data_IF_289168218332
#
_entry.id   IF_289168218332
#
_cell.length_a   1.000
_cell.length_b   1.000
_cell.length_c   1.000
_cell.angle_alpha   90.00
_cell.angle_beta   90.00
_cell.angle_gamma   90.00
#
_symmetry.space_group_name_H-M   'P 1'
#
loop_
_entity.id
_entity.type
_entity.pdbx_description
1 polymer ?
#
# COMPACT_ATOMS: atom_id res chain seq x y z
N UNK A 1 -5.77 -2.27 57.25
CA UNK A 1 -4.79 -2.57 55.68
C UNK A 1 -5.61 -3.29 54.61
N UNK A 2 -5.11 -2.11 53.57
CA UNK A 2 -5.58 -1.83 52.41
C UNK A 2 -4.96 -2.61 51.25
N UNK A 3 -5.39 -3.65 50.74
CA UNK A 3 -4.58 -4.31 49.85
C UNK A 3 -4.80 -3.38 48.24
N UNK A 4 -3.38 -2.92 47.89
CA UNK A 4 -3.52 -2.35 46.48
C UNK A 4 -3.46 -3.24 45.50
N UNK A 5 -4.35 -3.53 45.11
CA UNK A 5 -4.30 -4.10 43.84
C UNK A 5 -3.09 -3.38 42.67
N UNK A 6 -2.27 -4.09 42.18
CA UNK A 6 -1.44 -3.87 41.15
C UNK A 6 -2.60 -3.52 39.70
N UNK A 7 -2.38 -2.55 38.81
CA UNK A 7 -3.25 -2.88 37.52
C UNK A 7 -2.09 -4.03 36.85
N UNK A 8 -3.28 -4.87 36.06
CA UNK A 8 -2.26 -5.81 35.11
C UNK A 8 -1.80 -4.93 34.24
N UNK A 9 -0.66 -5.06 34.15
CA UNK A 9 0.49 -4.87 33.11
C UNK A 9 -0.24 -5.89 31.93
N UNK A 10 -0.86 -5.42 31.17
CA UNK A 10 -1.53 -5.56 29.50
C UNK A 10 -0.76 -5.38 29.02
N UNK A 11 0.49 -6.08 28.51
CA UNK A 11 2.22 -5.39 27.49
C UNK A 11 0.96 -5.64 26.13
N UNK A 12 0.77 -4.39 25.48
CA UNK A 12 0.17 -4.08 24.55
C UNK A 12 1.53 -4.71 23.86
N UNK A 13 1.37 -5.48 23.01
CA UNK A 13 2.43 -5.91 21.82
C UNK A 13 2.75 -4.78 20.68
N UNK A 14 2.97 -3.83 21.40
CA UNK A 14 3.25 -2.64 20.52
C UNK A 14 4.53 -2.98 19.31
N UNK A 15 4.69 -3.63 18.32
CA UNK A 15 6.23 -3.24 17.69
C UNK A 15 6.41 -2.21 17.37
N UNK A 16 7.70 -2.18 18.03
CA UNK A 16 8.40 -0.50 18.02
C UNK A 16 8.28 -0.16 16.07
N UNK A 17 8.12 1.05 16.19
CA UNK A 17 7.78 1.84 14.52
C UNK A 17 9.29 1.61 14.28
N UNK A 18 9.26 1.24 12.76
CA UNK A 18 10.26 1.50 12.00
C UNK A 18 10.99 2.70 12.08
N UNK A 19 12.46 2.77 11.51
CA UNK A 19 13.20 3.77 11.56
C UNK A 19 12.56 4.37 9.61
N UNK A 20 12.28 5.65 9.80
CA UNK A 20 11.58 5.88 7.75
C UNK A 20 12.86 5.34 7.08
N UNK A 21 14.36 5.97 6.97
CA UNK A 21 15.15 4.60 6.11
C UNK A 21 14.77 3.37 5.76
N UNK A 22 14.76 2.44 7.16
CA UNK A 22 14.25 1.01 7.19
C UNK A 22 13.04 1.04 6.35
N UNK A 23 11.70 1.56 6.86
CA UNK A 23 10.86 1.45 5.93
C UNK A 23 10.90 1.84 4.48
N UNK A 24 11.49 2.90 4.37
CA UNK A 24 12.05 3.29 2.44
C UNK A 24 12.40 2.48 2.13
N UNK A 25 13.93 1.67 2.49
CA UNK A 25 14.44 0.38 1.76
C UNK A 25 13.68 -0.94 1.57
N UNK A 26 12.93 -0.93 2.55
CA UNK A 26 12.20 -2.11 2.46
C UNK A 26 10.98 -2.06 1.38
N UNK A 27 10.08 -0.85 1.00
CA UNK A 27 9.86 -0.38 0.05
C UNK A 27 10.37 -0.47 -1.17
N UNK A 28 11.55 0.18 -1.77
CA UNK A 28 12.71 0.13 -2.90
C UNK A 28 13.40 -1.45 -2.96
N UNK A 29 13.49 -2.09 -2.33
CA UNK A 29 13.53 -3.49 -2.61
C UNK A 29 12.72 -4.48 -2.99
N UNK A 30 11.51 -4.34 -1.85
CA UNK A 30 10.37 -5.31 -2.41
C UNK A 30 9.80 -4.83 -4.14
N UNK A 31 9.97 -3.50 -4.66
CA UNK A 31 9.96 -2.78 -5.60
C UNK A 31 10.63 -3.50 -6.65
N UNK A 32 11.63 -3.30 -6.20
CA UNK A 32 13.02 -3.86 -7.39
C UNK A 32 12.71 -5.19 -7.85
N UNK A 33 12.78 -6.13 -6.32
CA UNK A 33 12.51 -7.37 -6.82
C UNK A 33 11.13 -7.78 -7.29
N UNK A 34 10.26 -7.15 -7.18
CA UNK A 34 8.79 -7.57 -7.90
C UNK A 34 8.91 -6.97 -9.54
N UNK A 35 9.31 -6.23 -9.62
CA UNK A 35 10.02 -5.45 -11.03
C UNK A 35 10.77 -6.27 -11.42
N UNK A 36 11.52 -6.72 -11.12
CA UNK A 36 12.65 -7.68 -11.81
C UNK A 36 12.09 -9.21 -11.95
N UNK A 37 11.64 -9.67 -10.93
CA UNK A 37 10.08 -10.67 -11.73
C UNK A 37 9.51 -10.51 -12.89
N UNK A 38 8.62 -9.65 -12.87
CA UNK A 38 7.51 -9.45 -14.08
C UNK A 38 8.05 -9.20 -15.10
N UNK A 39 9.34 -8.32 -14.98
CA UNK A 39 10.24 -8.27 -16.46
C UNK A 39 11.01 -9.63 -16.83
N UNK A 40 11.65 -10.41 -15.93
CA UNK A 40 12.17 -11.57 -16.12
C UNK A 40 10.92 -12.63 -16.86
N UNK A 41 9.77 -12.61 -15.80
CA UNK A 41 8.78 -13.82 -16.76
C UNK A 41 8.36 -12.78 -18.08
N UNK A 42 8.17 -11.60 -18.25
CA UNK A 42 7.93 -11.06 -19.56
C UNK A 42 8.97 -11.24 -21.00
N UNK A 43 10.34 -11.51 -20.22
CA UNK A 43 11.28 -11.42 -21.43
C UNK A 43 11.33 -13.37 -21.77
N UNK A 44 11.00 -14.26 -20.68
CA UNK A 44 11.07 -15.75 -20.81
C UNK A 44 9.64 -15.67 -22.06
N UNK A 45 8.26 -15.19 -21.59
CA UNK A 45 7.42 -15.35 -22.44
C UNK A 45 7.63 -14.72 -23.78
N UNK A 46 8.46 -13.76 -24.27
CA UNK A 46 8.65 -13.33 -25.64
C UNK A 46 9.16 -14.64 -26.21
N UNK A 47 10.59 -14.40 -25.56
CA UNK A 47 11.24 -15.44 -25.84
C UNK A 47 10.92 -17.06 -26.36
N UNK A 48 9.72 -17.37 -25.39
CA UNK A 48 9.83 -19.18 -25.48
C UNK A 48 8.20 -19.46 -25.71
N UNK A 49 7.05 -18.34 -25.88
CA UNK A 49 5.81 -18.70 -25.94
C UNK A 49 5.69 -17.86 -27.14
N UNK A 50 4.53 -18.73 -28.27
CA UNK A 50 4.33 -18.22 -29.74
C UNK A 50 3.19 -17.36 -29.32
N UNK A 51 3.54 -16.23 -30.26
CA UNK A 51 2.44 -15.16 -30.04
C UNK A 51 0.80 -15.36 -29.96
N UNK A 52 -0.07 -15.01 -29.41
CA UNK A 52 -1.77 -14.97 -29.75
C UNK A 52 -2.12 -16.74 -29.78
N UNK A 53 -1.39 -17.71 -29.06
CA UNK A 53 -1.46 -18.95 -29.02
C UNK A 53 -1.55 -19.96 -27.67
N UNK A 54 -2.82 -20.36 -26.93
CA UNK A 54 -2.79 -20.96 -26.07
C UNK A 54 -2.01 -22.18 -25.74
N UNK A 55 -1.16 -21.73 -24.39
CA UNK A 55 -0.56 -23.01 -24.37
C UNK A 55 -1.04 -23.93 -22.98
N UNK A 56 -1.71 -24.82 -22.84
CA UNK A 56 -2.04 -25.12 -21.38
C UNK A 56 -0.91 -26.08 -21.02
N UNK A 57 -1.10 -25.38 -19.35
CA UNK A 57 0.21 -26.05 -18.24
C UNK A 57 -1.32 -26.75 -17.01
N UNK A 58 -2.31 -26.36 -17.15
CA UNK A 58 -2.93 -27.73 -16.00
C UNK A 58 -4.21 -27.47 -17.02
N UNK A 59 -4.30 -27.82 -18.36
CA UNK A 59 -5.96 -28.08 -19.27
C UNK A 59 -6.39 -26.28 -19.34
N UNK A 60 -7.52 -26.77 -19.23
CA UNK A 60 -7.98 -25.47 -19.48
C UNK A 60 -8.13 -24.43 -18.45
N UNK A 61 -7.50 -25.52 -16.95
CA UNK A 61 -7.78 -24.35 -15.25
C UNK A 61 -6.55 -23.02 -15.70
N UNK A 62 -5.46 -23.74 -16.30
CA UNK A 62 -4.37 -22.69 -16.54
C UNK A 62 -3.92 -22.57 -17.84
N UNK A 63 -3.12 -21.57 -18.68
CA UNK A 63 -2.97 -21.72 -19.76
C UNK A 63 -1.88 -20.54 -19.70
N UNK A 64 -0.73 -20.94 -20.57
CA UNK A 64 0.00 -19.31 -20.95
C UNK A 64 -0.46 -19.06 -22.54
N UNK A 65 -0.81 -17.75 -22.51
CA UNK A 65 -1.05 -17.06 -23.78
C UNK A 65 -0.52 -15.39 -23.87
N UNK A 66 0.69 -15.77 -24.56
CA UNK A 66 1.20 -14.44 -25.05
C UNK A 66 0.89 -13.14 -25.82
N UNK A 67 -0.13 -12.09 -25.40
CA UNK A 67 -0.60 -11.03 -25.93
C UNK A 67 -0.24 -9.90 -25.79
N UNK A 68 0.03 -9.08 -26.55
CA UNK A 68 0.42 -7.16 -26.17
C UNK A 68 -0.96 -7.10 -26.11
N UNK A 69 -1.22 -6.06 -25.16
CA UNK A 69 -2.14 -5.43 -24.46
C UNK A 69 -2.14 -3.98 -24.44
N UNK A 70 -2.78 -2.97 -25.55
CA UNK A 70 -2.71 -1.50 -25.75
C UNK A 70 -3.03 -0.97 -24.91
N UNK A 71 -3.67 -1.50 -23.59
CA UNK A 71 -4.47 -0.82 -22.30
C UNK A 71 -5.82 -0.75 -22.64
N UNK A 72 -6.56 -1.56 -23.64
CA UNK A 72 -8.08 -1.53 -23.55
C UNK A 72 -8.31 -3.38 -23.59
N UNK A 73 -9.10 -3.24 -22.09
CA UNK A 73 -10.23 -4.25 -21.80
C UNK A 73 -11.24 -4.26 -23.20
N UNK A 74 -11.17 -5.19 -23.70
CA UNK A 74 -12.31 -5.14 -24.70
C UNK A 74 -12.48 -4.20 -25.95
N UNK A 75 -10.74 -3.68 -26.26
CA UNK A 75 -10.68 -3.01 -27.26
C UNK A 75 -11.18 -1.49 -27.46
N UNK A 76 -11.81 -1.23 -26.40
CA UNK A 76 -12.58 0.28 -25.94
C UNK A 76 -11.21 1.10 -26.28
N UNK A 77 -10.50 1.57 -26.70
CA UNK A 77 -10.13 2.86 -26.45
C UNK A 77 -8.24 2.57 -27.26
N UNK A 78 -7.98 2.29 -28.41
CA UNK A 78 -6.68 1.91 -29.11
C UNK A 78 -6.04 3.97 -28.83
N UNK A 79 -7.07 4.74 -29.02
CA UNK A 79 -6.68 6.06 -28.67
C UNK A 79 -6.01 6.52 -27.68
N UNK A 80 -6.62 5.53 -26.05
CA UNK A 80 -6.53 6.08 -24.82
C UNK A 80 -5.58 5.90 -23.87
N UNK A 81 -4.37 5.00 -24.49
CA UNK A 81 -3.36 4.07 -24.12
C UNK A 81 -2.82 5.20 -22.91
N UNK A 82 -2.51 6.35 -23.14
CA UNK A 82 -1.96 7.36 -22.64
C UNK A 82 -2.22 7.88 -21.35
N UNK A 83 -3.17 7.26 -20.94
CA UNK A 83 -4.29 7.39 -19.92
C UNK A 83 -3.87 6.55 -19.11
N UNK A 84 -3.52 5.56 -19.35
CA UNK A 84 -3.07 4.39 -18.30
C UNK A 84 -1.87 4.87 -18.13
N UNK A 85 -1.37 4.58 -19.30
CA UNK A 85 0.39 5.48 -18.47
C UNK A 85 0.31 6.46 -17.96
N UNK A 86 -0.44 7.53 -17.69
CA UNK A 86 -0.56 8.77 -16.96
C UNK A 86 -0.95 8.31 -15.59
N UNK A 87 -1.94 7.35 -15.43
CA UNK A 87 -2.15 7.24 -14.29
C UNK A 87 -1.41 6.00 -13.39
N UNK A 88 -0.64 4.92 -14.24
CA UNK A 88 0.90 4.05 -13.48
C UNK A 88 1.32 5.38 -12.97
N UNK A 89 1.95 6.09 -13.98
CA UNK A 89 3.22 7.32 -13.10
C UNK A 89 2.32 7.84 -12.49
N UNK A 90 1.23 8.37 -11.96
CA UNK A 90 0.39 8.89 -10.92
C UNK A 90 0.74 8.61 -9.56
N UNK A 91 0.49 7.27 -10.01
CA UNK A 91 0.38 6.25 -8.79
C UNK A 91 1.79 6.02 -8.32
N UNK A 92 2.75 5.64 -8.74
CA UNK A 92 4.14 5.46 -8.55
C UNK A 92 4.51 6.71 -7.96
N UNK A 93 4.19 7.94 -8.36
CA UNK A 93 4.61 9.08 -7.56
C UNK A 93 4.03 9.34 -6.24
N UNK A 94 2.94 8.71 -6.20
CA UNK A 94 2.33 8.86 -4.92
C UNK A 94 2.86 7.91 -3.99
N UNK A 95 2.94 6.67 -4.35
CA UNK A 95 3.49 5.77 -3.48
C UNK A 95 4.92 5.89 -3.22
N UNK A 96 5.84 6.33 -3.73
CA UNK A 96 6.97 7.12 -3.56
C UNK A 96 6.80 8.30 -2.32
N UNK A 97 6.14 9.13 -2.64
CA UNK A 97 5.84 10.48 -2.17
C UNK A 97 5.45 9.77 -0.44
N UNK A 98 4.45 9.09 -0.30
CA UNK A 98 4.47 8.12 0.65
C UNK A 98 5.04 7.78 1.58
N UNK A 99 6.37 6.70 0.33
CA UNK A 99 7.48 6.07 0.98
C UNK A 99 8.26 6.88 2.58
N UNK A 100 8.19 8.06 1.83
CA UNK A 100 8.98 9.02 2.89
C UNK A 100 8.80 9.01 3.94
N UNK A 101 7.78 9.25 4.62
CA UNK A 101 6.54 8.92 5.99
C UNK A 101 6.57 7.83 6.83
N UNK A 102 6.99 6.43 6.01
CA UNK A 102 6.47 5.50 6.71
C UNK A 102 7.19 4.94 7.56
N UNK A 103 6.39 4.38 8.87
CA UNK A 103 7.07 3.68 10.14
C UNK A 103 6.36 2.36 10.26
N UNK A 104 5.41 1.99 9.54
CA UNK A 104 4.42 0.27 9.46
C UNK A 104 5.60 -0.62 8.64
N UNK A 105 5.96 -1.32 9.04
CA UNK A 105 5.96 -2.50 8.42
C UNK A 105 5.32 -2.94 7.23
N UNK A 106 3.98 -2.86 7.62
CA UNK A 106 2.81 -3.74 7.20
C UNK A 106 2.36 -2.91 5.71
N UNK A 107 2.59 -1.60 5.95
CA UNK A 107 2.38 -0.77 4.80
C UNK A 107 3.41 -0.78 3.81
N UNK A 108 5.17 -0.79 4.70
CA UNK A 108 5.99 -0.36 3.76
C UNK A 108 5.98 -1.84 2.58
N UNK A 109 5.57 -3.28 3.13
CA UNK A 109 5.28 -4.24 1.80
C UNK A 109 4.80 -4.06 0.89
N UNK A 110 3.45 -3.85 1.55
CA UNK A 110 2.15 -3.78 0.47
C UNK A 110 2.31 -2.42 -0.11
N UNK A 111 2.94 -1.58 0.19
CA UNK A 111 3.13 -0.70 -0.85
C UNK A 111 4.68 -0.99 -1.82
N UNK A 112 5.68 -1.38 -0.95
CA UNK A 112 6.71 -2.38 -2.01
C UNK A 112 6.25 -2.71 -2.98
N UNK A 113 5.44 -3.79 -2.97
CA UNK A 113 4.72 -4.62 -3.59
C UNK A 113 4.10 -4.39 -4.87
N UNK A 114 3.04 -3.68 -4.69
CA UNK A 114 2.90 -2.72 -5.19
C UNK A 114 2.63 -1.85 -6.08
N UNK A 115 4.01 -0.62 -6.09
CA UNK A 115 5.33 0.32 -6.49
C UNK A 115 5.80 -0.84 -7.55
N UNK A 116 6.20 -1.89 -7.22
CA UNK A 116 7.00 -3.03 -8.42
C UNK A 116 5.99 -3.29 -9.27
N UNK A 117 4.44 -3.62 -8.79
CA UNK A 117 3.53 -4.33 -10.32
C UNK A 117 3.61 -3.09 -10.83
N UNK A 118 2.99 -1.89 -10.66
CA UNK A 118 2.96 -0.84 -11.29
C UNK A 118 4.53 -0.17 -11.86
N UNK A 119 5.45 -0.33 -11.52
CA UNK A 119 6.70 -0.38 -12.25
C UNK A 119 6.99 -1.05 -13.34
N UNK A 120 6.54 -2.13 -13.46
CA UNK A 120 6.48 -3.77 -14.09
C UNK A 120 5.62 -3.19 -15.77
N UNK A 121 4.31 -2.47 -15.11
CA UNK A 121 3.91 -2.31 -16.48
C UNK A 121 3.67 -0.70 -16.67
N UNK A 122 4.40 0.01 -16.26
CA UNK A 122 4.73 1.13 -16.73
C UNK A 122 6.51 1.23 -17.29
N UNK A 123 7.03 0.40 -17.05
CA UNK A 123 8.02 -0.18 -17.79
C UNK A 123 7.61 -0.39 -19.24
N UNK A 124 7.06 -1.87 -19.64
CA UNK A 124 6.57 -1.59 -20.60
C UNK A 124 5.67 -0.55 -21.80
N UNK A 125 4.78 0.27 -20.91
CA UNK A 125 4.45 1.41 -21.31
C UNK A 125 5.48 2.28 -22.12
N UNK A 126 6.27 2.51 -21.39
CA UNK A 126 7.61 3.59 -21.58
C UNK A 126 8.80 2.92 -23.26
N UNK A 127 8.63 1.72 -22.51
CA UNK A 127 9.53 1.08 -23.28
C UNK A 127 9.82 -0.14 -24.78
N UNK A 128 8.43 -0.25 -24.53
CA UNK A 128 8.25 -1.47 -25.51
C UNK A 128 7.23 -0.64 -26.84
N UNK A 129 7.09 -1.41 -28.13
CA UNK A 129 6.95 -1.19 -28.99
C UNK A 129 4.87 -0.39 -28.33
N UNK A 130 4.52 0.41 -29.29
CA UNK A 130 5.40 1.54 -30.31
C UNK A 130 6.15 2.58 -29.64
N UNK A 131 5.86 2.61 -28.00
CA UNK A 131 7.15 3.49 -27.30
C UNK A 131 6.17 4.19 -26.54
N UNK A 132 6.63 5.06 -26.20
CA UNK A 132 6.25 6.08 -24.54
C UNK A 132 5.04 7.28 -25.54
N UNK A 133 4.12 7.41 -25.61
CA UNK A 133 3.27 7.00 -23.87
C UNK A 133 2.67 5.95 -24.25
N UNK A 134 2.23 4.97 -25.05
CA UNK A 134 1.20 4.13 -26.14
C UNK A 134 2.18 2.60 -25.77
N UNK A 135 3.39 2.26 -25.81
CA UNK A 135 3.65 1.10 -25.73
C UNK A 135 2.85 0.13 -25.07
N UNK A 136 2.66 -1.39 -25.47
CA UNK A 136 2.04 -2.21 -25.13
C UNK A 136 2.64 -3.24 -23.81
N UNK A 137 1.92 -3.43 -23.11
CA UNK A 137 1.70 -4.32 -22.12
C UNK A 137 2.22 -5.59 -22.32
N UNK A 138 2.90 -6.37 -21.98
CA UNK A 138 2.76 -8.08 -22.39
C UNK A 138 2.01 -8.92 -21.27
N UNK A 139 1.09 -9.47 -21.52
CA UNK A 139 -0.23 -10.45 -20.72
C UNK A 139 0.57 -11.97 -21.33
N UNK A 140 0.23 -12.41 -19.89
CA UNK A 140 0.72 -14.06 -20.57
C UNK A 140 -0.15 -15.37 -19.66
N UNK A 141 -0.86 -14.77 -18.47
CA UNK A 141 -0.95 -15.73 -17.84
C UNK A 141 -2.96 -15.72 -17.82
N UNK A 142 -3.31 -16.69 -18.46
CA UNK A 142 -4.80 -16.81 -18.74
C UNK A 142 -5.78 -18.20 -17.59
N UNK A 143 -6.70 -18.00 -17.20
CA UNK A 143 -7.43 -18.66 -16.38
C UNK A 143 -9.30 -18.23 -17.12
N UNK A 144 -9.58 -19.18 -18.02
CA UNK A 144 -10.72 -19.08 -18.97
C UNK A 144 -11.69 -19.03 -18.06
N UNK A 145 -11.41 -20.21 -17.09
CA UNK A 145 -13.01 -20.54 -16.05
C UNK A 145 -12.92 -19.09 -14.84
N UNK A 146 -12.29 -18.50 -14.79
CA UNK A 146 -12.31 -17.08 -13.90
C UNK A 146 -12.40 -15.89 -14.57
N UNK A 147 -11.95 -15.39 -15.70
CA UNK A 147 -11.85 -14.20 -16.13
C UNK A 147 -11.31 -14.00 -17.40
N UNK A 148 -11.99 -13.60 -18.78
CA UNK A 148 -11.78 -13.55 -20.03
C UNK A 148 -10.60 -12.85 -20.20
N UNK A 149 -10.10 -11.80 -19.32
CA UNK A 149 -9.06 -11.27 -19.33
C UNK A 149 -7.47 -12.05 -19.12
N UNK A 150 -6.54 -11.97 -20.23
CA UNK A 150 -4.99 -12.01 -19.51
C UNK A 150 -4.20 -11.34 -19.12
N UNK A 151 -3.62 -11.79 -18.36
CA UNK A 151 -3.20 -10.84 -17.01
C UNK A 151 -1.53 -11.16 -17.20
N UNK A 152 -0.41 -10.66 -16.18
CA UNK A 152 0.97 -10.96 -15.89
C UNK A 152 0.66 -10.85 -14.59
N UNK A 153 2.33 -11.31 -14.24
CA UNK A 153 2.79 -11.03 -12.78
C UNK A 153 2.67 -9.68 -11.79
N UNK A 154 2.83 -8.47 -12.65
CA UNK A 154 2.92 -6.93 -12.37
C UNK A 154 1.11 -6.85 -12.00
N UNK A 155 0.29 -7.24 -12.73
CA UNK A 155 -1.12 -7.11 -12.42
C UNK A 155 -1.26 -8.21 -10.82
N UNK A 156 -1.35 -9.00 -10.57
CA UNK A 156 -1.44 -9.93 -9.63
C UNK A 156 -0.76 -8.81 -8.05
N UNK A 157 0.51 -8.44 -8.34
CA UNK A 157 0.58 -7.44 -7.50
C UNK A 157 0.07 -6.28 -7.41
N UNK A 158 -0.30 -5.85 -8.26
CA UNK A 158 -1.37 -4.37 -8.53
C UNK A 158 -2.66 -4.41 -7.51
N UNK A 159 -3.29 -5.62 -8.41
CA UNK A 159 -4.38 -6.18 -7.48
C UNK A 159 -4.91 -6.06 -5.92
N UNK A 160 -3.47 -7.42 -5.96
CA UNK A 160 -2.98 -7.94 -4.22
C UNK A 160 -2.94 -6.46 -4.03
N UNK A 161 -1.93 -5.66 -3.95
CA UNK A 161 -1.39 -4.71 -3.23
C UNK A 161 -2.75 -3.56 -2.82
N UNK A 162 -3.77 -3.48 -4.43
CA UNK A 162 -4.97 -2.44 -4.13
C UNK A 162 -5.81 -2.80 -2.78
N UNK A 163 -6.39 -4.53 -3.11
CA UNK A 163 -7.07 -5.35 -2.20
C UNK A 163 -6.78 -4.97 -0.38
N UNK A 164 -4.99 -5.06 -0.42
CA UNK A 164 -4.45 -4.82 0.85
C UNK A 164 -4.60 -3.40 1.43
N UNK A 165 -4.06 -2.84 0.45
CA UNK A 165 -4.70 -1.02 1.14
C UNK A 165 -5.58 -0.50 1.44
N UNK A 166 -7.02 -1.01 0.45
CA UNK A 166 -8.03 -1.03 1.24
C UNK A 166 -8.54 -1.80 2.71
N UNK A 167 -7.79 -3.05 2.75
CA UNK A 167 -8.06 -3.54 3.65
C UNK A 167 -7.20 -3.23 4.94
N UNK A 168 -6.27 -2.93 4.80
CA UNK A 168 -5.21 -1.65 6.08
C UNK A 168 -5.97 -0.19 6.40
N UNK A 169 -6.67 0.11 5.42
CA UNK A 169 -7.20 1.11 5.76
C UNK A 169 -8.76 1.29 5.86
N UNK A 170 -9.52 0.17 6.09
CA UNK A 170 -10.39 -0.26 6.88
C UNK A 170 -10.64 -0.80 8.18
N UNK A 171 -9.36 -1.40 8.17
CA UNK A 171 -8.77 -1.97 9.86
C UNK A 171 -8.23 -0.57 10.65
N UNK A 172 -8.33 0.60 9.86
CA UNK A 172 -7.89 1.75 10.59
C UNK A 172 -6.41 1.98 11.14
N UNK A 173 -5.70 0.88 10.25
CA UNK A 173 -4.26 1.18 10.41
C UNK A 173 -2.87 2.15 9.71
N UNK A 174 -2.81 2.75 10.56
CA UNK A 174 -2.37 4.66 10.23
C UNK A 174 -0.83 3.69 9.66
N UNK A 175 0.28 4.77 8.61
CA UNK A 175 1.39 4.93 8.28
C UNK A 175 2.38 4.88 9.35
N UNK A 176 2.15 5.35 10.60
CA UNK A 176 3.10 5.24 11.56
C UNK A 176 2.92 3.91 12.36
N UNK A 177 1.96 2.75 12.06
CA UNK A 177 1.38 1.62 12.87
C UNK A 177 0.52 1.81 13.92
N UNK A 178 0.05 2.54 14.06
CA UNK A 178 -0.97 2.85 15.27
C UNK A 178 -2.01 2.12 14.48
N UNK A 179 -3.38 2.14 15.31
CA UNK A 179 -4.52 2.07 15.05
C UNK A 179 -5.31 3.44 15.37
N UNK A 180 -6.14 4.01 14.55
CA UNK A 180 -6.86 4.94 14.49
C UNK A 180 -7.62 4.82 15.97
N UNK A 181 -8.13 4.08 16.59
CA UNK A 181 -8.91 3.61 18.03
C UNK A 181 -7.99 4.08 19.01
N UNK A 182 -6.47 3.62 19.21
CA UNK A 182 -5.73 4.02 19.84
C UNK A 182 -4.86 5.05 19.61
N UNK A 183 -5.27 5.72 18.96
CA UNK A 183 -4.81 7.10 18.68
C UNK A 183 -6.26 8.18 19.18
N UNK A 184 -7.42 7.97 18.56
CA UNK A 184 -8.49 8.37 19.48
C UNK A 184 -8.60 8.28 21.23
N UNK A 185 -8.39 7.26 21.25
CA UNK A 185 -8.27 7.09 22.97
C UNK A 185 -7.22 7.59 23.73
N UNK A 186 -6.10 8.09 23.25
CA UNK A 186 -4.46 8.52 23.50
C UNK A 186 -5.34 10.20 23.76
N UNK A 187 -5.61 10.50 22.49
CA UNK A 187 -6.10 11.97 22.84
C UNK A 187 -7.61 12.38 23.88
N UNK A 188 -8.16 11.75 23.90
CA UNK A 188 -9.77 11.65 24.80
C UNK A 188 -8.76 11.17 26.13
N UNK A 189 -7.90 10.52 27.04
CA UNK A 189 -7.51 10.97 27.74
C UNK A 189 -6.48 11.99 28.02
N UNK A 190 -5.99 12.65 27.45
CA UNK A 190 -5.06 13.56 27.10
C UNK A 190 -5.79 14.83 27.19
N UNK A 191 -7.05 14.99 26.77
CA UNK A 191 -7.83 16.09 26.91
C UNK A 191 -8.44 16.07 28.38
N UNK A 192 -8.94 14.67 29.05
CA UNK A 192 -9.21 14.90 30.13
C UNK A 192 -8.37 15.40 31.37
N UNK A 193 -7.74 14.38 31.14
CA UNK A 193 -6.03 15.23 31.82
C UNK A 193 -6.20 16.75 32.04
N UNK A 194 -5.57 17.50 30.62
CA UNK A 194 -6.01 18.95 30.76
C UNK A 194 -7.15 19.47 31.31
N UNK A 195 -8.40 18.91 31.79
CA UNK A 195 -9.30 19.81 31.90
C UNK A 195 -8.58 19.57 33.62
N UNK A 196 -9.10 18.01 34.15
CA UNK A 196 -8.51 17.77 35.74
C UNK A 196 -7.66 18.74 36.22
N UNK A 197 -6.32 19.44 35.05
CA UNK A 197 -5.33 19.76 35.62
C UNK A 197 -6.34 21.66 35.61
N UNK A 198 -6.75 21.49 34.51
CA UNK A 198 -7.36 23.57 34.58
C UNK A 198 -8.58 23.23 35.87
N UNK A 199 -9.19 22.36 36.47
CA UNK A 199 -10.20 22.58 37.63
C UNK A 199 -9.21 22.58 38.73
N UNK A 200 -8.22 21.74 38.72
CA UNK A 200 -7.37 21.90 40.12
C UNK A 200 -7.01 23.32 40.20
N UNK A 201 -6.09 23.78 39.35
CA UNK A 201 -5.79 25.03 39.34
C UNK A 201 -6.35 26.34 39.43
N UNK A 202 -7.95 26.15 39.24
CA UNK A 202 -8.64 26.90 39.95
C UNK A 202 -9.06 26.58 40.75
N UNK A 203 -9.47 25.58 41.65
CA UNK A 203 -9.52 25.00 43.10
C UNK A 203 -8.68 26.14 43.61
N UNK A 204 -7.48 26.46 43.78
CA UNK A 204 -6.25 26.42 44.42
C UNK A 204 -6.30 27.75 44.64
N UNK A 205 -7.17 28.58 44.05
CA UNK A 205 -7.30 30.50 44.55
C UNK A 205 -7.43 30.67 45.73
N UNK A 206 -6.03 31.85 46.44
CA UNK A 206 -6.19 31.75 47.92
C UNK A 206 -7.60 32.75 48.26
N UNK A 207 -8.16 32.14 49.16
CA UNK A 207 -9.77 32.66 49.92
C UNK A 207 -8.37 34.17 50.48
N UNK A 208 -9.04 35.50 50.07
CA UNK A 208 -8.42 37.14 50.65
C UNK A 208 -9.00 37.00 51.87
N UNK A 209 -8.21 36.86 52.82
CA UNK A 209 -8.68 37.20 54.19
C UNK A 209 -9.44 38.51 54.25
N UNK A 210 -10.08 38.28 55.04
CA UNK A 210 -10.74 39.89 55.51
C UNK A 210 -9.98 40.60 56.06
N UNK A 211 -9.63 41.84 55.27
CA UNK A 211 -9.04 43.31 56.65
C UNK A 211 -10.05 43.47 57.73
N UNK A 212 -9.35 42.90 59.00
CA UNK A 212 -9.73 43.49 60.17
C UNK A 212 -9.56 44.88 60.14
N UNK A 213 -10.76 45.82 60.06
CA UNK A 213 -10.60 47.21 60.50
C UNK A 213 -11.07 47.74 62.00
N UNK A 214 -10.41 47.80 63.06
CA UNK A 214 -10.69 48.93 63.87
C UNK A 214 -9.37 49.56 64.73
#
# INVERSE_FOLDING_TARGET
MRLRSRPSDCKSLTRRPLRRSAAGAIVAVLAAVVLAADQFVKHLTITYLPYGKAVPVLGDFLQLFYVRNPGAAFSIGSGATWIFTTALAIVAVVIVWKAFGLRSRLWAVVLGCLLGGVLGNLTDRVFRDPGFPVGEVVDMISMPWMMPAIFNVADIFIVTGMISVALLVLFGLRFDGTRERDHEAAEKAAAENRDAEKGATEGAAPEASPSSES
#
